data_IF_533385141019
#
_entry.id   IF_533385141019
#
_cell.length_a   1.000
_cell.length_b   1.000
_cell.length_c   1.000
_cell.angle_alpha   90.00
_cell.angle_beta   90.00
_cell.angle_gamma   90.00
#
_symmetry.space_group_name_H-M   'P 1'
#
loop_
_entity.id
_entity.type
_entity.pdbx_description
1 polymer ?
#
# COMPACT_ATOMS: atom_id res chain seq x y z
N UNK A 1 7.64 65.19 14.77
CA UNK A 1 8.59 63.94 14.88
C UNK A 1 8.09 62.93 14.25
N UNK A 2 8.30 62.19 13.22
CA UNK A 2 7.86 60.92 12.26
C UNK A 2 8.80 59.92 12.76
N UNK A 3 8.33 59.19 11.93
CA UNK A 3 8.48 57.32 11.84
C UNK A 3 8.96 56.42 13.73
N UNK A 4 7.89 55.57 13.03
CA UNK A 4 7.46 54.12 12.60
C UNK A 4 7.33 53.15 13.35
N UNK A 5 6.45 52.69 13.35
CA UNK A 5 5.58 51.36 13.43
C UNK A 5 6.37 50.43 13.03
N UNK A 6 7.10 49.56 13.90
CA UNK A 6 7.48 48.00 12.96
C UNK A 6 6.59 47.46 12.87
N UNK A 7 6.67 47.39 11.07
CA UNK A 7 5.92 46.29 10.43
C UNK A 7 5.66 44.95 10.73
N UNK A 8 4.99 44.46 11.06
CA UNK A 8 4.73 43.27 11.89
C UNK A 8 4.43 42.89 10.05
N UNK A 9 4.96 42.21 9.52
CA UNK A 9 4.89 41.50 8.05
C UNK A 9 6.20 40.37 7.37
N UNK A 10 6.09 39.57 7.97
CA UNK A 10 6.40 38.27 7.22
C UNK A 10 4.78 37.61 6.58
N UNK A 11 4.62 38.31 5.18
CA UNK A 11 3.81 37.38 4.52
C UNK A 11 3.97 35.69 4.68
N UNK A 12 2.84 35.21 5.17
CA UNK A 12 3.20 34.05 4.98
C UNK A 12 3.57 33.48 3.62
N UNK A 13 4.21 32.89 2.93
CA UNK A 13 4.74 32.88 1.51
C UNK A 13 3.88 31.58 1.54
N UNK A 14 3.01 31.22 1.29
CA UNK A 14 2.37 30.21 0.85
C UNK A 14 3.31 29.80 -0.30
N UNK A 15 4.05 28.83 -0.60
CA UNK A 15 4.43 28.22 -1.44
C UNK A 15 4.11 26.79 -2.13
N UNK A 16 3.51 27.39 -3.23
CA UNK A 16 2.65 25.76 -3.76
C UNK A 16 3.48 25.28 -3.97
N UNK A 17 3.24 23.41 -3.73
CA UNK A 17 4.08 22.29 -3.86
C UNK A 17 3.43 21.56 -4.81
N UNK A 18 3.54 20.84 -5.63
CA UNK A 18 2.81 19.96 -6.71
C UNK A 18 3.74 18.66 -6.68
N UNK A 19 2.79 17.38 -6.21
CA UNK A 19 2.86 16.40 -6.55
C UNK A 19 2.96 15.56 -7.75
N UNK A 20 3.73 15.09 -8.58
CA UNK A 20 3.35 14.20 -9.86
C UNK A 20 3.65 12.94 -9.45
N UNK A 21 3.31 11.64 -9.99
CA UNK A 21 3.66 10.49 -10.05
C UNK A 21 3.61 9.72 -11.51
N UNK A 22 4.60 9.73 -12.30
CA UNK A 22 5.00 8.66 -13.26
C UNK A 22 4.73 7.45 -12.87
N UNK A 23 4.15 6.02 -13.57
CA UNK A 23 4.55 4.63 -13.30
C UNK A 23 4.63 3.99 -15.00
N UNK A 24 5.75 3.45 -15.20
CA UNK A 24 6.05 2.50 -16.30
C UNK A 24 5.95 1.29 -15.78
N UNK A 25 5.33 0.39 -16.41
CA UNK A 25 5.79 -0.99 -16.41
C UNK A 25 5.16 -2.17 -17.06
N UNK A 26 5.43 -3.15 -17.23
CA UNK A 26 4.82 -4.49 -17.80
C UNK A 26 4.28 -5.92 -16.82
N UNK A 27 3.32 -5.93 -17.23
CA UNK A 27 2.94 -7.24 -15.91
C UNK A 27 2.69 -8.70 -17.22
N UNK A 28 2.75 -9.87 -16.67
CA UNK A 28 2.29 -10.93 -17.34
C UNK A 28 1.80 -11.67 -16.39
N UNK A 29 0.43 -12.03 -16.71
CA UNK A 29 -0.48 -13.10 -15.78
C UNK A 29 -0.96 -14.78 -16.66
N UNK A 30 -0.44 -15.19 -16.08
CA UNK A 30 -1.02 -16.83 -16.52
C UNK A 30 -1.70 -17.74 -15.78
N UNK A 31 -2.98 -17.69 -16.75
CA UNK A 31 -4.04 -18.01 -15.80
C UNK A 31 -4.09 -19.78 -16.11
N UNK A 32 -4.53 -20.71 -15.12
CA UNK A 32 -5.16 -21.69 -14.98
C UNK A 32 -6.13 -22.46 -14.69
N UNK A 33 -6.96 -22.85 -15.09
CA UNK A 33 -8.68 -23.09 -14.29
C UNK A 33 -9.26 -24.61 -14.96
N UNK A 34 -8.99 -25.11 -14.04
CA UNK A 34 -9.79 -26.70 -14.50
C UNK A 34 -10.65 -27.54 -13.21
N UNK A 35 -11.62 -27.68 -13.27
CA UNK A 35 -12.84 -27.92 -12.33
C UNK A 35 -13.14 -27.18 -11.09
N UNK A 36 -12.52 -28.18 -10.04
CA UNK A 36 -12.34 -26.83 -8.68
C UNK A 36 -10.96 -26.02 -8.32
N UNK A 37 -10.13 -26.20 -9.26
CA UNK A 37 -8.75 -26.06 -9.28
C UNK A 37 -8.25 -24.77 -10.32
N UNK A 38 -7.50 -23.93 -9.33
CA UNK A 38 -7.35 -22.69 -10.14
C UNK A 38 -5.86 -22.08 -9.53
N UNK A 39 -5.16 -21.94 -10.79
CA UNK A 39 -3.87 -21.56 -10.28
C UNK A 39 -3.32 -20.24 -11.47
N UNK A 40 -2.83 -19.29 -10.61
CA UNK A 40 -2.61 -17.74 -11.31
C UNK A 40 -1.18 -17.69 -10.53
N UNK A 41 -0.56 -17.43 -11.98
CA UNK A 41 1.08 -16.76 -11.61
C UNK A 41 0.86 -15.18 -12.23
N UNK A 42 1.58 -13.99 -11.61
CA UNK A 42 1.65 -12.88 -12.20
C UNK A 42 2.93 -12.41 -11.88
N UNK A 43 3.43 -12.17 -13.12
CA UNK A 43 4.48 -11.14 -12.81
C UNK A 43 4.77 -9.60 -13.54
N UNK A 44 5.09 -8.80 -12.90
CA UNK A 44 5.02 -7.74 -12.60
C UNK A 44 6.55 -6.82 -12.50
N UNK A 45 7.05 -6.02 -13.50
CA UNK A 45 8.00 -5.61 -13.37
C UNK A 45 7.43 -3.87 -13.78
N UNK A 46 7.92 -2.90 -13.00
CA UNK A 46 7.99 -1.44 -13.26
C UNK A 46 9.06 -0.40 -12.45
N UNK A 47 8.32 1.12 -13.04
CA UNK A 47 9.10 1.97 -12.16
C UNK A 47 8.20 2.66 -12.13
N UNK A 48 8.03 3.41 -10.63
CA UNK A 48 7.59 4.76 -10.00
C UNK A 48 8.52 5.81 -10.29
N UNK A 49 8.35 6.77 -10.68
CA UNK A 49 8.43 8.39 -10.71
C UNK A 49 8.14 9.03 -9.85
N UNK A 50 8.63 9.90 -8.42
CA UNK A 50 7.86 10.57 -7.85
C UNK A 50 8.45 12.01 -8.15
N UNK A 51 7.82 13.23 -8.11
CA UNK A 51 8.30 14.42 -7.98
C UNK A 51 7.74 15.54 -7.49
N UNK A 52 8.48 16.06 -6.49
CA UNK A 52 7.95 17.18 -5.43
C UNK A 52 8.08 18.28 -6.02
N UNK A 53 7.80 19.02 -6.79
CA UNK A 53 8.21 20.76 -7.40
C UNK A 53 6.75 21.82 -6.90
N UNK A 54 8.12 22.92 -6.69
CA UNK A 54 7.82 24.67 -5.91
C UNK A 54 7.35 24.59 -6.87
N UNK A 55 6.92 25.55 -6.84
CA UNK A 55 6.34 26.95 -7.81
C UNK A 55 7.18 27.13 -8.49
N UNK A 56 7.16 27.20 -10.18
CA UNK A 56 8.51 27.61 -11.40
C UNK A 56 9.32 26.46 -11.43
N UNK A 57 8.96 25.20 -10.36
CA UNK A 57 10.51 23.82 -10.79
C UNK A 57 9.68 23.34 -11.85
N UNK A 58 10.53 22.43 -12.88
CA UNK A 58 9.79 21.43 -13.78
C UNK A 58 10.30 20.22 -13.21
N UNK A 59 10.72 18.96 -13.49
CA UNK A 59 11.07 17.41 -13.35
C UNK A 59 12.33 17.50 -13.68
N UNK A 60 12.79 18.21 -13.90
CA UNK A 60 14.60 18.16 -14.21
C UNK A 60 15.00 19.20 -13.17
N UNK A 61 14.73 19.68 -12.32
CA UNK A 61 14.86 20.87 -11.40
C UNK A 61 14.14 21.02 -9.89
N UNK A 62 13.40 19.71 -9.85
CA UNK A 62 12.58 19.48 -8.61
C UNK A 62 12.96 18.07 -7.50
N UNK A 63 12.38 18.42 -6.78
CA UNK A 63 13.09 16.83 -6.05
C UNK A 63 12.28 15.64 -6.33
N UNK A 64 13.03 14.70 -6.76
CA UNK A 64 12.50 13.34 -7.67
C UNK A 64 13.00 11.97 -6.97
N UNK A 65 12.33 10.79 -7.09
CA UNK A 65 12.53 9.67 -6.19
C UNK A 65 12.15 8.96 -7.20
N UNK A 66 12.98 7.60 -8.13
CA UNK A 66 12.61 7.02 -8.62
C UNK A 66 12.77 5.47 -7.95
N UNK A 67 11.63 4.83 -8.26
CA UNK A 67 11.52 3.07 -7.31
C UNK A 67 10.93 2.10 -8.57
N UNK A 68 12.10 1.27 -8.64
CA UNK A 68 12.09 0.10 -9.34
C UNK A 68 11.34 -1.02 -8.68
N UNK A 69 10.25 -1.74 -9.39
CA UNK A 69 9.84 -3.19 -8.34
C UNK A 69 9.82 -3.58 -9.37
N UNK A 70 10.06 -5.41 -9.32
CA UNK A 70 9.79 -6.47 -9.79
C UNK A 70 8.76 -7.15 -8.22
N UNK A 71 7.88 -8.12 -8.89
CA UNK A 71 6.69 -8.64 -8.45
C UNK A 71 6.36 -9.93 -8.90
N UNK A 72 6.21 -11.41 -8.66
CA UNK A 72 5.92 -12.13 -8.50
C UNK A 72 4.73 -13.08 -7.75
N UNK A 73 3.85 -12.98 -8.45
CA UNK A 73 3.23 -13.84 -6.88
C UNK A 73 2.33 -15.13 -7.56
N UNK A 74 2.04 -16.07 -6.87
CA UNK A 74 1.98 -17.53 -7.44
C UNK A 74 0.71 -17.90 -6.81
N UNK A 75 -0.98 -17.87 -7.26
CA UNK A 75 -1.93 -17.94 -6.32
C UNK A 75 -2.56 -18.97 -6.32
N UNK A 76 -3.07 -20.32 -5.66
CA UNK A 76 -3.39 -21.43 -6.07
C UNK A 76 -5.02 -21.79 -4.96
N UNK A 77 -6.10 -22.14 -5.77
CA UNK A 77 -7.54 -21.95 -5.05
C UNK A 77 -7.77 -23.65 -5.36
N UNK A 78 -8.72 -23.94 -4.25
CA UNK A 78 -9.14 -24.91 -4.20
C UNK A 78 -10.50 -24.57 -3.97
N UNK A 79 -11.71 -25.36 -4.52
CA UNK A 79 -13.14 -25.74 -4.16
C UNK A 79 -13.06 -27.04 -3.35
N UNK A 80 -13.33 -27.33 -2.34
CA UNK A 80 -13.07 -28.41 -1.36
C UNK A 80 -14.75 -28.80 -1.55
N UNK A 81 -15.77 -28.22 -1.81
CA UNK A 81 -16.89 -28.71 -2.34
C UNK A 81 -17.87 -27.20 -2.87
N UNK A 82 -19.24 -26.95 -2.55
CA UNK A 82 -20.31 -26.24 -2.58
C UNK A 82 -20.21 -24.59 -1.85
N UNK A 83 -19.72 -25.55 -0.82
CA UNK A 83 -19.57 -24.35 0.68
C UNK A 83 -18.10 -23.96 0.85
N UNK A 84 -17.35 -24.64 0.72
CA UNK A 84 -15.78 -24.64 1.46
C UNK A 84 -15.01 -24.32 -0.01
N UNK A 85 -14.53 -23.14 0.27
CA UNK A 85 -13.14 -23.20 -1.09
C UNK A 85 -11.32 -22.95 0.25
N UNK A 86 -10.43 -23.08 -0.29
CA UNK A 86 -9.26 -22.69 0.44
C UNK A 86 -8.32 -22.27 -0.73
N UNK A 87 -7.36 -21.97 -0.41
CA UNK A 87 -6.55 -21.14 -1.18
C UNK A 87 -4.91 -20.81 -0.60
N UNK A 88 -3.82 -20.76 -1.40
CA UNK A 88 -2.60 -20.50 -0.81
C UNK A 88 -1.68 -19.77 -2.11
N UNK A 89 -0.99 -18.52 -1.29
CA UNK A 89 -0.11 -17.82 -2.50
C UNK A 89 1.13 -17.80 -1.83
N UNK A 90 2.03 -17.77 -2.53
CA UNK A 90 3.48 -17.33 -2.70
C UNK A 90 3.77 -16.19 -3.19
N UNK A 91 4.45 -15.18 -2.86
CA UNK A 91 4.81 -13.90 -3.43
C UNK A 91 6.46 -13.79 -2.93
N UNK A 92 7.07 -12.76 -4.03
CA UNK A 92 8.22 -12.25 -4.02
C UNK A 92 8.29 -10.64 -4.73
N UNK A 93 8.87 -9.68 -3.86
CA UNK A 93 8.66 -8.69 -4.12
C UNK A 93 9.97 -7.99 -4.04
N UNK A 94 11.11 -7.08 -4.84
CA UNK A 94 11.91 -6.50 -4.68
C UNK A 94 11.98 -5.48 -5.23
N UNK A 95 12.67 -4.57 -4.15
CA UNK A 95 12.19 -2.98 -4.75
C UNK A 95 13.72 -2.16 -4.57
N UNK A 96 14.04 -1.46 -5.23
CA UNK A 96 15.35 -0.51 -5.07
C UNK A 96 15.19 0.97 -5.68
N UNK A 97 15.74 1.68 -4.79
CA UNK A 97 15.69 2.85 -5.24
C UNK A 97 16.73 3.26 -6.80
N UNK A 98 16.04 3.49 -7.89
CA UNK A 98 16.44 3.24 -9.20
C UNK A 98 17.13 4.79 -9.46
N UNK A 99 17.08 5.64 -8.65
CA UNK A 99 17.27 7.04 -8.80
C UNK A 99 16.48 8.65 -8.00
N UNK A 100 17.66 9.44 -7.20
CA UNK A 100 16.84 9.93 -6.54
C UNK A 100 17.75 11.44 -6.84
N UNK A 101 17.32 12.52 -6.58
CA UNK A 101 17.54 13.94 -6.62
C UNK A 101 17.06 15.02 -6.03
N UNK A 102 17.70 15.82 -4.88
CA UNK A 102 17.33 16.75 -4.28
C UNK A 102 17.76 18.00 -4.95
N UNK A 103 16.46 18.87 -5.30
CA UNK A 103 16.90 20.31 -5.26
C UNK A 103 17.39 21.65 -4.80
N UNK A 104 18.13 22.44 -5.49
CA UNK A 104 18.89 22.68 -4.32
C UNK A 104 17.63 23.71 -3.49
N UNK A 105 18.22 24.25 -2.77
CA UNK A 105 17.45 24.92 -1.42
C UNK A 105 17.87 25.52 -0.60
N UNK A 106 17.75 26.74 -0.43
CA UNK A 106 18.33 27.61 0.76
C UNK A 106 19.08 27.30 1.94
N UNK A 107 18.87 25.61 1.93
CA UNK A 107 19.61 25.05 3.15
C UNK A 107 20.97 24.44 2.36
N UNK A 108 20.88 24.56 1.46
CA UNK A 108 22.24 23.52 0.63
C UNK A 108 22.19 23.46 -0.91
N UNK A 109 22.85 22.76 -1.21
CA UNK A 109 23.30 22.20 -2.76
C UNK A 109 22.44 21.32 -3.05
N UNK A 110 22.27 20.63 -4.40
CA UNK A 110 21.49 19.51 -4.71
C UNK A 110 22.56 18.08 -4.34
N UNK A 111 21.88 17.33 -3.99
CA UNK A 111 22.08 15.90 -3.81
C UNK A 111 21.35 15.00 -4.41
N UNK A 112 22.59 14.44 -5.07
CA UNK A 112 21.81 12.99 -5.69
C UNK A 112 21.45 11.91 -4.67
N UNK A 113 20.50 11.13 -4.23
CA UNK A 113 19.66 10.40 -3.70
C UNK A 113 20.47 8.86 -4.50
N UNK A 114 21.22 8.38 -4.18
CA UNK A 114 21.70 7.24 -4.39
C UNK A 114 22.56 6.10 -3.48
N UNK A 115 21.71 5.79 -2.96
CA UNK A 115 22.41 5.04 -1.79
C UNK A 115 22.59 3.49 -2.28
N UNK A 116 23.84 3.33 -3.15
CA UNK A 116 24.42 2.69 -4.26
C UNK A 116 23.80 1.09 -3.73
N UNK A 117 23.18 1.19 -2.47
CA UNK A 117 23.21 -0.63 -2.36
C UNK A 117 21.65 -0.64 -1.30
N UNK A 118 20.60 -0.82 -1.53
CA UNK A 118 19.52 -0.87 -0.94
C UNK A 118 18.13 -1.62 -1.64
N UNK A 119 18.97 -2.90 -2.35
CA UNK A 119 17.62 -3.37 -2.23
C UNK A 119 16.58 -4.14 -1.43
N UNK A 120 15.43 -3.37 -1.41
CA UNK A 120 14.61 -4.25 -0.23
C UNK A 120 13.51 -5.62 -0.77
N UNK A 121 14.08 -6.84 -0.36
CA UNK A 121 13.37 -8.03 -0.31
C UNK A 121 12.06 -8.32 0.29
N UNK A 122 11.09 -8.58 -0.04
CA UNK A 122 10.19 -9.51 0.25
C UNK A 122 9.68 -10.90 0.06
N UNK A 123 9.75 -11.91 0.95
CA UNK A 123 9.21 -13.34 0.40
C UNK A 123 7.83 -13.47 1.85
N UNK A 124 6.25 -13.57 0.81
CA UNK A 124 5.72 -13.95 1.81
C UNK A 124 5.02 -15.18 0.96
N UNK A 125 4.25 -15.92 2.35
CA UNK A 125 3.42 -17.14 2.22
C UNK A 125 2.21 -16.48 2.77
N UNK A 126 0.99 -17.55 1.99
CA UNK A 126 -0.46 -16.85 2.20
C UNK A 126 -1.22 -18.08 2.37
N UNK A 127 -2.47 -18.21 3.29
CA UNK A 127 -3.51 -19.39 3.11
C UNK A 127 -4.46 -18.65 3.62
N UNK A 128 -5.90 -18.52 2.75
CA UNK A 128 -7.53 -18.00 2.48
C UNK A 128 -8.13 -19.43 3.14
N UNK A 129 -8.96 -19.23 3.72
CA UNK A 129 -10.09 -20.33 3.62
C UNK A 129 -11.39 -19.49 3.75
N UNK A 130 -12.31 -19.95 2.71
CA UNK A 130 -13.65 -19.10 2.53
C UNK A 130 -14.75 -20.16 2.70
N UNK A 131 -15.63 -19.85 3.44
CA UNK A 131 -16.82 -20.64 3.69
C UNK A 131 -18.25 -20.32 3.99
N UNK A 132 -19.35 -20.39 2.90
CA UNK A 132 -20.57 -20.32 2.41
C UNK A 132 -21.52 -21.09 2.67
N UNK A 133 -22.40 -20.67 3.92
CA UNK A 133 -23.18 -21.59 4.56
C UNK A 133 -24.67 -20.93 4.48
N UNK A 134 -25.66 -21.26 3.78
CA UNK A 134 -27.17 -20.61 3.57
C UNK A 134 -26.94 -18.71 3.39
N UNK A 135 -27.35 -18.22 4.12
CA UNK A 135 -27.24 -16.97 4.14
C UNK A 135 -25.82 -16.31 4.76
N UNK A 136 -25.08 -16.86 5.80
CA UNK A 136 -23.92 -16.66 5.60
C UNK A 136 -22.55 -17.31 4.92
N UNK A 137 -21.80 -16.33 4.91
CA UNK A 137 -20.10 -16.13 4.54
C UNK A 137 -19.56 -15.87 5.70
N UNK A 138 -18.20 -16.97 5.45
CA UNK A 138 -17.38 -16.61 6.29
C UNK A 138 -15.59 -16.55 5.76
N UNK A 139 -14.45 -15.89 6.17
CA UNK A 139 -13.69 -15.59 5.69
C UNK A 139 -12.36 -16.07 6.42
N UNK A 140 -10.99 -16.38 6.32
CA UNK A 140 -9.83 -16.29 6.85
C UNK A 140 -9.41 -16.43 6.46
N UNK A 141 -8.10 -15.36 6.39
CA UNK A 141 -6.81 -15.68 5.72
C UNK A 141 -5.70 -15.03 6.85
N UNK A 142 -4.42 -15.35 6.98
CA UNK A 142 -3.20 -15.64 7.22
C UNK A 142 -2.26 -15.44 6.31
N UNK A 143 -1.05 -14.41 6.49
CA UNK A 143 -0.16 -14.31 5.58
C UNK A 143 0.92 -13.85 6.26
N UNK A 144 2.32 -14.17 6.12
CA UNK A 144 3.55 -14.41 6.93
C UNK A 144 4.42 -13.58 5.99
N UNK A 145 5.04 -12.80 6.26
CA UNK A 145 6.09 -11.74 5.47
C UNK A 145 7.69 -11.90 5.97
N UNK A 146 8.59 -12.52 5.55
CA UNK A 146 10.19 -12.30 5.87
C UNK A 146 10.57 -11.04 4.28
N UNK A 147 10.76 -9.75 5.46
CA UNK A 147 11.70 -8.74 4.78
C UNK A 147 12.66 -8.80 5.28
N UNK A 148 13.77 -8.45 4.03
CA UNK A 148 15.08 -8.54 4.59
C UNK A 148 15.93 -7.36 5.31
N UNK A 149 14.91 -6.00 5.81
CA UNK A 149 15.33 -4.76 6.45
C UNK A 149 14.47 -4.92 7.96
N UNK A 150 13.38 -5.27 7.67
CA UNK A 150 12.59 -5.20 8.82
C UNK A 150 12.20 -6.82 9.23
N UNK A 151 12.60 -7.74 9.34
CA UNK A 151 12.40 -8.93 9.24
C UNK A 151 10.93 -9.57 9.67
N UNK A 152 10.43 -10.17 9.89
CA UNK A 152 9.34 -11.18 9.69
C UNK A 152 8.12 -10.67 10.58
N UNK A 153 6.51 -10.43 9.67
CA UNK A 153 5.74 -9.94 10.14
C UNK A 153 4.63 -10.93 9.80
N UNK A 154 3.71 -11.39 10.00
CA UNK A 154 2.52 -11.37 10.53
C UNK A 154 1.18 -10.81 10.35
N UNK A 155 0.58 -11.17 9.09
CA UNK A 155 -0.85 -10.44 9.01
C UNK A 155 -2.44 -11.71 9.05
N UNK A 156 -3.33 -11.07 9.87
CA UNK A 156 -4.35 -11.69 9.37
C UNK A 156 -5.75 -10.73 8.85
N UNK A 157 -6.48 -11.55 8.76
CA UNK A 157 -7.91 -10.96 8.80
C UNK A 157 -9.30 -12.21 8.47
N UNK A 158 -10.00 -11.92 9.31
CA UNK A 158 -10.93 -12.31 9.12
C UNK A 158 -12.56 -11.50 8.71
N UNK A 159 -13.38 -12.12 8.65
CA UNK A 159 -14.79 -11.55 8.24
C UNK A 159 -16.18 -12.41 8.12
N UNK A 160 -16.95 -11.90 8.35
CA UNK A 160 -18.46 -12.43 8.40
C UNK A 160 -19.38 -11.76 7.68
N UNK A 161 -19.95 -12.32 6.39
CA UNK A 161 -20.86 -11.65 5.91
C UNK A 161 -22.64 -12.71 6.02
N UNK A 162 -23.36 -11.81 6.53
CA UNK A 162 -25.00 -12.15 6.68
C UNK A 162 -25.89 -11.89 5.49
N UNK A 163 -26.62 -12.38 4.45
CA UNK A 163 -28.01 -12.05 3.89
C UNK A 163 -28.87 -12.02 4.71
N UNK A 164 -28.97 -10.52 5.84
CA UNK A 164 -30.34 -10.29 6.00
C UNK A 164 -31.64 -10.55 5.47
N UNK A 165 -31.45 -10.08 4.46
CA UNK A 165 -32.60 -10.17 3.15
C UNK A 165 -32.06 -9.82 1.48
N UNK A 166 -33.25 -10.55 1.19
CA UNK A 166 -33.01 -10.24 -0.93
C UNK A 166 -32.33 -9.24 -0.87
N UNK A 167 -31.34 -9.06 -1.40
CA UNK A 167 -30.51 -8.04 -1.53
C UNK A 167 -29.44 -7.37 -0.51
N UNK A 168 -29.34 -8.22 0.69
CA UNK A 168 -28.93 -6.94 1.64
C UNK A 168 -28.10 -8.07 2.69
N UNK A 169 -27.03 -7.32 2.79
CA UNK A 169 -26.06 -7.93 3.66
C UNK A 169 -25.09 -7.32 4.43
N UNK A 170 -25.09 -7.88 6.09
CA UNK A 170 -24.51 -7.02 6.59
C UNK A 170 -22.97 -7.82 7.18
N UNK A 171 -21.85 -7.15 7.23
CA UNK A 171 -20.53 -7.40 6.74
C UNK A 171 -19.60 -7.17 7.75
N UNK A 172 -18.80 -7.91 8.43
CA UNK A 172 -18.13 -7.65 9.65
C UNK A 172 -16.54 -7.73 9.89
N UNK A 173 -15.83 -7.04 9.51
CA UNK A 173 -14.33 -7.85 9.35
C UNK A 173 -13.30 -7.35 10.38
N UNK A 174 -12.38 -8.00 10.39
CA UNK A 174 -11.01 -7.69 11.69
C UNK A 174 -9.87 -8.28 11.13
N UNK A 175 -8.61 -7.40 11.26
CA UNK A 175 -7.58 -7.90 10.85
C UNK A 175 -6.42 -6.68 10.99
N UNK A 176 -5.13 -7.50 10.81
CA UNK A 176 -4.24 -6.54 11.26
C UNK A 176 -3.87 -6.51 9.78
N UNK A 177 -2.51 -5.34 9.52
CA UNK A 177 -1.33 -4.75 8.64
C UNK A 177 -0.39 -4.78 9.08
N UNK A 178 0.42 -4.56 8.31
CA UNK A 178 2.06 -3.96 8.67
C UNK A 178 2.51 -2.92 6.99
N UNK A 179 2.92 -1.92 7.23
CA UNK A 179 3.51 -0.89 6.10
C UNK A 179 5.49 -0.90 6.77
N UNK A 180 5.47 -1.39 5.66
CA UNK A 180 7.36 -1.10 5.97
C UNK A 180 7.84 0.32 5.77
N UNK A 181 9.06 1.20 6.56
CA UNK A 181 8.92 2.66 6.04
C UNK A 181 9.30 2.58 4.54
N UNK A 182 9.08 3.47 3.88
CA UNK A 182 9.44 4.05 2.63
C UNK A 182 11.14 3.96 2.72
N UNK A 183 11.40 4.29 1.44
CA UNK A 183 12.93 4.73 0.95
C UNK A 183 13.07 6.13 1.31
N UNK A 184 11.93 6.83 1.04
CA UNK A 184 12.47 8.31 1.44
C UNK A 184 12.26 8.01 2.77
N UNK A 185 11.48 7.77 3.69
CA UNK A 185 11.74 8.20 5.27
C UNK A 185 13.04 7.67 5.99
N UNK A 186 14.12 6.39 5.06
CA UNK A 186 14.86 5.44 5.46
C UNK A 186 16.02 6.54 5.16
N UNK A 187 15.94 7.24 3.79
CA UNK A 187 17.21 7.79 3.44
C UNK A 187 17.53 9.22 2.76
N UNK A 188 16.00 9.53 2.56
CA UNK A 188 16.25 11.23 2.73
C UNK A 188 16.65 12.21 3.17
N UNK A 189 18.14 12.53 2.26
CA UNK A 189 19.55 13.25 2.62
C UNK A 189 18.84 14.73 4.01
N UNK A 190 19.58 14.43 4.90
CA UNK A 190 19.19 15.38 5.99
C UNK A 190 18.07 15.07 6.79
N UNK A 191 16.91 14.19 6.62
CA UNK A 191 16.16 13.72 7.82
C UNK A 191 16.12 12.51 7.42
N UNK A 192 17.22 11.53 7.46
CA UNK A 192 16.96 10.25 7.47
C UNK A 192 16.41 9.57 8.75
N UNK A 193 15.66 8.67 9.06
CA UNK A 193 15.46 7.78 9.89
C UNK A 193 15.82 6.14 9.84
N UNK A 194 16.87 5.84 9.53
CA UNK A 194 17.08 4.54 9.64
C UNK A 194 16.77 3.55 10.70
N UNK A 195 16.39 4.09 11.64
CA UNK A 195 16.13 2.99 12.42
C UNK A 195 14.25 3.34 12.87
N UNK A 196 13.62 3.38 11.60
CA UNK A 196 11.74 3.12 11.64
C UNK A 196 11.59 1.98 11.89
N UNK A 197 10.59 1.72 12.68
CA UNK A 197 9.78 0.35 12.66
C UNK A 197 8.84 0.22 11.41
N UNK A 198 8.31 -0.85 10.94
CA UNK A 198 7.23 -0.73 10.31
C UNK A 198 6.19 -0.44 11.20
N UNK A 199 5.20 0.68 10.75
CA UNK A 199 4.12 0.90 10.88
C UNK A 199 2.93 -0.16 11.06
N UNK A 200 2.27 -0.67 12.36
CA UNK A 200 1.32 -1.82 12.20
C UNK A 200 0.18 -1.57 12.52
N UNK A 201 -1.06 -1.94 11.62
CA UNK A 201 -2.12 -1.52 12.23
C UNK A 201 -3.27 -2.48 12.61
N UNK A 202 -4.63 -2.37 13.12
CA UNK A 202 -5.44 -3.15 13.48
C UNK A 202 -6.79 -2.19 12.84
N UNK A 203 -7.76 -2.99 12.04
CA UNK A 203 -8.73 -2.47 11.68
C UNK A 203 -9.70 -3.46 11.49
N UNK A 204 -11.03 -2.55 11.94
CA UNK A 204 -12.34 -3.23 12.45
C UNK A 204 -13.51 -2.42 11.35
N UNK A 205 -13.98 -3.24 10.47
CA UNK A 205 -15.06 -2.86 9.56
C UNK A 205 -16.50 -3.57 9.95
N UNK A 206 -17.55 -2.76 9.81
CA UNK A 206 -18.49 -2.98 9.70
C UNK A 206 -19.66 -1.95 8.78
N UNK A 207 -20.01 -2.66 7.41
CA UNK A 207 -20.80 -2.58 6.17
C UNK A 207 -21.93 -3.25 6.26
N UNK A 208 -23.07 -2.12 5.63
CA UNK A 208 -24.40 -2.95 5.09
C UNK A 208 -24.58 -2.31 3.90
N UNK A 209 -24.55 -3.57 3.07
CA UNK A 209 -24.66 -3.44 1.63
C UNK A 209 -26.34 -3.63 1.18
N UNK A 210 -26.59 -3.05 0.37
CA UNK A 210 -28.12 -2.99 -0.71
C UNK A 210 -28.53 -3.13 -1.67
N UNK A 211 -29.28 -3.57 -2.46
CA UNK A 211 -29.60 -3.68 -3.89
C UNK A 211 -31.21 -3.30 -3.84
N UNK A 212 -31.42 -2.30 -4.25
CA UNK A 212 -32.76 -1.54 -4.46
C UNK A 212 -32.84 -1.06 -5.85
N UNK A 213 -34.12 -0.83 -6.78
CA UNK A 213 -34.25 -1.75 -8.12
C UNK A 213 -33.62 -0.16 -9.12
N UNK A 214 -33.27 0.98 -8.49
CA UNK A 214 -32.11 1.76 -9.32
C UNK A 214 -31.18 2.08 -8.44
N UNK A 215 -30.88 1.38 -7.07
CA UNK A 215 -29.58 1.66 -6.69
C UNK A 215 -29.32 0.74 -5.85
N UNK A 216 -27.74 0.58 -6.68
CA UNK A 216 -26.98 0.01 -5.49
C UNK A 216 -26.16 0.58 -4.10
N UNK A 217 -25.91 0.56 -2.64
CA UNK A 217 -25.57 1.00 -1.58
C UNK A 217 -24.69 0.47 -0.86
N UNK A 218 -24.18 1.33 0.12
CA UNK A 218 -23.35 0.65 0.79
C UNK A 218 -23.36 1.50 1.96
N UNK A 219 -23.03 1.49 3.50
CA UNK A 219 -22.77 1.89 4.08
C UNK A 219 -21.87 1.60 5.59
N UNK A 220 -20.42 1.98 5.38
CA UNK A 220 -19.60 1.21 5.86
C UNK A 220 -19.30 2.31 7.24
N UNK A 221 -19.09 1.39 8.58
CA UNK A 221 -18.18 2.51 9.27
C UNK A 221 -17.03 1.53 9.95
N UNK A 222 -15.78 2.47 10.21
CA UNK A 222 -14.89 1.63 10.33
C UNK A 222 -14.14 2.53 11.57
N UNK A 223 -12.85 1.23 12.42
CA UNK A 223 -12.35 1.84 13.51
C UNK A 223 -10.77 1.32 12.85
N UNK A 224 -9.84 2.17 13.11
CA UNK A 224 -8.21 2.00 13.26
C UNK A 224 -7.87 2.32 13.90
N UNK A 225 -6.80 1.36 14.42
CA UNK A 225 -5.39 1.64 15.58
C UNK A 225 -4.30 1.34 14.76
N UNK A 226 -3.33 2.20 14.44
CA UNK A 226 -2.52 2.07 14.01
C UNK A 226 -0.97 2.65 15.04
N UNK A 227 0.21 2.22 15.27
CA UNK A 227 0.82 2.18 16.39
C UNK A 227 2.46 2.06 15.70
N UNK A 228 3.24 2.23 16.10
CA UNK A 228 4.70 3.20 14.96
C UNK A 228 4.56 4.10 13.85
N UNK A 229 4.26 5.07 14.25
CA UNK A 229 3.90 6.74 13.09
C UNK A 229 5.33 7.15 13.35
#
# INVERSE_FOLDING_TARGET
SSYGNPGWGTVDKHEKKTGEVEYVGADLSLEYSKDVYTSELKLAYGQQDNYDLKSGQSKSTGDHVAIEQFNAIWLNSYSINDELSIGGGLDYRNEKLAKGYLAPSDWGPAKDYNPEKNPRTNIGISAIAQYALNAWTFEASVRNDENNQFGNNTTWQTAAGWKVYEGYELTLSHGTAFRAPSFVDLYYPGYEMPNLKPEESKNTELSLSGVASIVDWTVTGYYNQIENM
#
